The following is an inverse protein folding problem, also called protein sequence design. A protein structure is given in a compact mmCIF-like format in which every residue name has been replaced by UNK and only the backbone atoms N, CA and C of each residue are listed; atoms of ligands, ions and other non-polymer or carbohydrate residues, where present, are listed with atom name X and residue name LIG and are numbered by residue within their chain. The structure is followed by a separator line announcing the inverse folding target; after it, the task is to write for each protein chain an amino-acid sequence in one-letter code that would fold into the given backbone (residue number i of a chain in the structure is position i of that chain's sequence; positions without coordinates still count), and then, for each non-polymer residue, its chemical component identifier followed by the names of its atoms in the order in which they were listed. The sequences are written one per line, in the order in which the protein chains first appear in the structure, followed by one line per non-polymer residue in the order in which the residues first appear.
data_IF_393871288397
#
_entry.id   IF_393871288397
#
_cell.length_a   1.000
_cell.length_b   1.000
_cell.length_c   1.000
_cell.angle_alpha   90.00
_cell.angle_beta   90.00
_cell.angle_gamma   90.00
#
_symmetry.space_group_name_H-M   'P 1'
#
loop_
_entity.id
_entity.type
_entity.pdbx_description
1 polymer ?
#
# COMPACT_ATOMS: atom_id res chain seq x y z
N UNK A 1 -29.14 -26.74 -18.20
CA UNK A 1 -29.78 -28.03 -18.67
C UNK A 1 -28.52 -28.71 -17.41
N UNK A 2 -29.19 -28.93 -16.29
CA UNK A 2 -27.92 -29.56 -15.37
C UNK A 2 -28.37 -31.02 -15.76
N UNK A 3 -27.60 -31.65 -16.68
CA UNK A 3 -27.46 -33.41 -16.41
C UNK A 3 -26.71 -33.55 -15.59
N UNK A 4 -27.80 -33.90 -14.33
CA UNK A 4 -27.54 -34.33 -12.70
C UNK A 4 -27.09 -35.95 -13.25
N UNK A 5 -25.45 -35.98 -12.50
CA UNK A 5 -24.68 -37.12 -12.69
C UNK A 5 -26.11 -38.65 -12.05
N UNK A 6 -26.67 -39.08 -13.13
CA UNK A 6 -27.42 -40.31 -12.87
C UNK A 6 -26.74 -41.11 -11.65
N UNK A 7 -27.41 -41.50 -10.68
CA UNK A 7 -26.74 -42.50 -9.96
C UNK A 7 -26.70 -43.25 -10.50
N UNK A 8 -25.63 -44.32 -10.38
CA UNK A 8 -25.17 -45.34 -10.51
C UNK A 8 -26.07 -46.63 -10.09
N UNK A 9 -26.60 -46.92 -11.27
CA UNK A 9 -27.84 -48.06 -10.99
C UNK A 9 -27.11 -49.44 -10.83
N UNK A 10 -27.03 -49.66 -9.51
CA UNK A 10 -26.53 -50.96 -9.03
C UNK A 10 -27.03 -52.04 -10.31
N UNK A 11 -25.45 -52.52 -10.96
CA UNK A 11 -25.60 -53.86 -11.41
C UNK A 11 -25.67 -54.91 -11.00
N UNK A 12 -27.22 -55.39 -11.30
CA UNK A 12 -27.83 -56.34 -10.88
C UNK A 12 -27.17 -57.60 -10.93
N UNK A 13 -26.72 -57.45 -9.66
CA UNK A 13 -25.76 -58.70 -9.49
C UNK A 13 -26.01 -59.89 -9.28
N UNK A 14 -27.24 -60.37 -8.94
CA UNK A 14 -28.21 -61.16 -8.88
C UNK A 14 -28.52 -61.83 -10.29
N UNK A 15 -28.64 -61.06 -11.12
CA UNK A 15 -28.74 -61.62 -12.45
C UNK A 15 -27.35 -62.08 -13.22
N UNK A 16 -26.48 -61.98 -12.66
CA UNK A 16 -25.33 -62.08 -13.03
C UNK A 16 -24.59 -63.62 -12.48
N UNK A 17 -24.84 -63.03 -11.17
CA UNK A 17 -24.95 -65.09 -10.60
C UNK A 17 -25.38 -65.76 -10.80
N UNK A 18 -27.29 -65.65 -11.01
CA UNK A 18 -27.82 -66.59 -11.53
C UNK A 18 -27.64 -66.83 -13.24
N UNK A 19 -26.47 -66.39 -13.66
CA UNK A 19 -26.03 -66.28 -15.62
C UNK A 19 -24.94 -67.24 -14.54
N UNK A 20 -23.98 -67.06 -13.94
CA UNK A 20 -22.75 -67.66 -13.91
C UNK A 20 -23.21 -69.33 -13.09
N UNK A 21 -24.06 -69.34 -12.20
CA UNK A 21 -25.13 -70.87 -11.80
C UNK A 21 -25.13 -71.37 -12.51
N UNK A 22 -25.97 -70.91 -13.34
CA UNK A 22 -26.09 -71.65 -14.63
C UNK A 22 -25.33 -72.20 -15.68
N UNK A 23 -24.10 -71.50 -15.86
CA UNK A 23 -23.40 -71.94 -16.07
C UNK A 23 -22.25 -73.12 -15.87
N UNK A 24 -22.37 -73.14 -14.45
CA UNK A 24 -21.60 -73.71 -13.83
C UNK A 24 -22.66 -74.91 -13.55
N UNK A 25 -23.44 -75.16 -13.59
CA UNK A 25 -23.98 -76.27 -13.81
C UNK A 25 -24.47 -76.66 -15.22
N UNK A 26 -24.28 -76.51 -16.23
CA UNK A 26 -23.89 -76.83 -17.37
C UNK A 26 -22.48 -77.39 -17.57
N UNK A 27 -22.03 -76.68 -16.52
CA UNK A 27 -20.38 -77.33 -17.06
C UNK A 27 -20.00 -78.17 -16.41
N UNK A 28 -20.76 -79.13 -15.27
CA UNK A 28 -20.74 -79.98 -14.38
C UNK A 28 -21.53 -81.00 -14.84
N UNK A 29 -22.46 -80.95 -15.72
CA UNK A 29 -23.17 -81.67 -16.46
C UNK A 29 -22.51 -82.23 -17.84
N UNK A 30 -21.76 -81.20 -18.15
CA UNK A 30 -20.42 -81.72 -19.13
C UNK A 30 -19.44 -82.68 -18.87
N UNK A 31 -19.56 -82.30 -17.67
CA UNK A 31 -18.04 -82.97 -17.10
C UNK A 31 -18.13 -84.58 -16.60
N UNK A 32 -19.92 -84.84 -16.09
CA UNK A 32 -20.18 -85.76 -15.75
C UNK A 32 -20.44 -86.98 -17.39
N UNK A 33 -21.43 -86.00 -17.77
CA UNK A 33 -21.17 -87.06 -19.51
C UNK A 33 -20.02 -87.33 -20.10
N UNK A 34 -19.04 -86.50 -19.57
CA UNK A 34 -17.45 -87.11 -20.61
C UNK A 34 -16.60 -88.18 -19.31
N UNK A 35 -16.61 -88.38 -18.03
CA UNK A 35 -16.49 -89.22 -17.39
C UNK A 35 -17.16 -90.47 -17.44
N UNK A 36 -18.65 -90.72 -17.15
CA UNK A 36 -19.44 -91.83 -17.80
C UNK A 36 -18.99 -92.33 -19.09
N UNK A 37 -18.61 -92.07 -20.05
CA UNK A 37 -18.16 -92.42 -21.27
C UNK A 37 -16.62 -93.12 -20.82
N UNK A 38 -15.87 -92.18 -20.16
CA UNK A 38 -14.76 -92.57 -19.93
C UNK A 38 -14.74 -93.91 -19.26
N UNK A 39 -15.44 -93.96 -18.37
CA UNK A 39 -15.56 -95.47 -17.56
C UNK A 39 -16.21 -96.43 -18.30
N UNK A 40 -17.10 -95.99 -19.11
CA UNK A 40 -17.51 -97.19 -20.79
C UNK A 40 -16.80 -97.80 -21.71
N UNK A 41 -15.80 -96.57 -21.55
CA UNK A 41 -14.64 -97.27 -22.98
C UNK A 41 -13.83 -97.95 -22.29
N UNK A 42 -13.53 -98.07 -20.89
CA UNK A 42 -12.59 -98.69 -19.48
C UNK A 42 -12.38 -100.64 -19.70
N UNK A 43 -13.68 -100.95 -20.51
CA UNK A 43 -13.61 -102.46 -20.67
C UNK A 43 -13.01 -103.22 -21.18
N UNK A 44 -12.66 -102.92 -22.53
CA UNK A 44 -11.80 -103.58 -23.29
C UNK A 44 -10.42 -103.57 -23.73
N UNK A 45 -9.26 -104.38 -23.01
CA UNK A 45 -8.03 -104.90 -23.81
C UNK A 45 -7.99 -104.66 -25.39
N UNK A 46 -7.13 -104.07 -26.07
CA UNK A 46 -6.79 -104.80 -27.16
C UNK A 46 -6.14 -103.01 -27.90
N UNK A 47 -4.50 -103.30 -28.46
CA UNK A 47 -3.91 -102.39 -29.24
C UNK A 47 -3.95 -102.90 -30.46
N UNK A 48 -4.42 -101.80 -31.30
CA UNK A 48 -3.89 -101.46 -32.92
C UNK A 48 -4.26 -100.15 -33.10
N UNK A 49 -2.97 -99.47 -34.05
CA UNK A 49 -2.83 -98.30 -34.49
C UNK A 49 -3.76 -97.61 -35.52
N UNK A 50 -3.47 -96.25 -35.42
CA UNK A 50 -3.82 -95.81 -36.59
C UNK A 50 -4.96 -95.63 -36.59
N UNK A 51 -5.86 -94.05 -36.63
CA UNK A 51 -6.33 -93.44 -37.45
C UNK A 51 -7.14 -92.21 -36.74
N UNK A 52 -6.83 -90.94 -37.37
CA UNK A 52 -7.60 -89.75 -37.03
C UNK A 52 -9.12 -89.97 -36.41
N UNK A 53 -9.11 -89.01 -34.82
CA UNK A 53 -9.84 -89.05 -34.29
C UNK A 53 -11.08 -88.51 -34.84
N UNK A 54 -12.05 -88.61 -35.24
CA UNK A 54 -12.73 -87.34 -36.04
C UNK A 54 -12.81 -86.54 -35.19
N UNK A 55 -12.56 -85.44 -35.73
CA UNK A 55 -12.29 -83.70 -35.46
C UNK A 55 -14.14 -83.43 -35.19
N UNK A 56 -14.74 -83.97 -35.45
CA UNK A 56 -16.58 -83.56 -35.74
C UNK A 56 -17.22 -84.22 -35.48
N UNK A 57 -17.25 -85.70 -34.62
CA UNK A 57 -18.00 -86.26 -33.79
C UNK A 57 -18.18 -86.11 -32.16
N UNK A 58 -18.78 -84.81 -31.90
CA UNK A 58 -18.41 -84.22 -30.53
C UNK A 58 -19.92 -84.74 -30.19
N UNK A 59 -20.65 -85.76 -29.66
CA UNK A 59 -21.84 -87.00 -29.46
C UNK A 59 -22.73 -85.57 -29.21
N UNK A 60 -23.84 -85.68 -29.48
CA UNK A 60 -24.64 -84.72 -29.83
C UNK A 60 -25.49 -84.14 -28.30
N UNK A 61 -24.73 -85.05 -27.36
CA UNK A 61 -25.32 -84.09 -26.10
C UNK A 61 -24.41 -83.65 -25.38
N UNK A 62 -23.10 -82.86 -26.06
CA UNK A 62 -22.13 -82.60 -25.74
C UNK A 62 -22.61 -81.27 -26.98
N UNK A 63 -23.22 -81.08 -28.03
CA UNK A 63 -23.25 -80.21 -28.88
C UNK A 63 -24.72 -78.94 -28.37
N UNK A 64 -25.55 -80.61 -27.73
CA UNK A 64 -26.85 -79.56 -26.94
C UNK A 64 -26.38 -78.98 -25.67
N UNK A 65 -25.08 -79.12 -25.15
CA UNK A 65 -25.04 -78.39 -23.89
C UNK A 65 -23.93 -77.30 -24.15
N UNK A 66 -23.53 -77.30 -25.50
CA UNK A 66 -22.32 -75.85 -25.59
C UNK A 66 -23.70 -74.64 -26.34
N UNK A 67 -24.82 -75.61 -27.43
CA UNK A 67 -25.72 -74.21 -27.57
C UNK A 67 -26.67 -74.15 -26.68
N UNK A 68 -26.69 -74.69 -25.62
CA UNK A 68 -27.24 -73.78 -23.80
C UNK A 68 -26.10 -72.98 -23.28
N UNK A 69 -25.07 -73.32 -23.31
CA UNK A 69 -24.12 -72.38 -22.76
C UNK A 69 -23.88 -71.12 -23.36
N UNK A 70 -23.79 -71.27 -25.13
CA UNK A 70 -23.44 -69.98 -26.06
C UNK A 70 -24.78 -68.86 -25.80
N UNK A 71 -25.96 -68.97 -25.14
CA UNK A 71 -26.49 -67.92 -25.18
C UNK A 71 -26.12 -66.83 -23.86
N UNK A 72 -25.78 -67.84 -22.82
CA UNK A 72 -25.34 -67.48 -21.46
C UNK A 72 -24.31 -66.53 -21.51
N UNK A 73 -22.95 -66.86 -22.16
CA UNK A 73 -21.74 -66.17 -22.42
C UNK A 73 -22.02 -65.15 -23.20
N UNK A 74 -23.26 -65.02 -24.33
CA UNK A 74 -23.48 -64.61 -25.35
C UNK A 74 -23.94 -62.78 -24.31
N UNK A 75 -24.85 -63.48 -23.12
CA UNK A 75 -25.52 -62.37 -22.07
C UNK A 75 -24.61 -61.70 -21.09
N UNK A 76 -23.66 -62.90 -20.77
CA UNK A 76 -22.05 -62.02 -19.80
C UNK A 76 -21.84 -60.75 -20.84
N UNK A 77 -21.38 -61.28 -21.95
CA UNK A 77 -20.39 -60.16 -22.52
C UNK A 77 -21.18 -59.25 -23.18
N UNK A 78 -22.81 -58.96 -23.39
CA UNK A 78 -23.51 -58.28 -23.48
C UNK A 78 -23.37 -56.82 -22.15
N UNK A 79 -23.87 -57.81 -20.76
CA UNK A 79 -23.29 -56.94 -19.66
C UNK A 79 -22.58 -56.58 -19.07
N UNK A 80 -20.86 -56.76 -19.79
CA UNK A 80 -19.33 -56.29 -19.31
C UNK A 80 -19.45 -55.17 -20.33
N UNK A 81 -19.96 -55.28 -21.71
CA UNK A 81 -19.62 -54.66 -22.45
C UNK A 81 -20.71 -52.97 -22.04
N UNK A 82 -21.73 -52.99 -22.13
CA UNK A 82 -22.51 -52.34 -21.13
C UNK A 82 -21.99 -51.75 -20.18
N UNK A 83 -21.34 -52.63 -18.76
CA UNK A 83 -21.02 -52.08 -17.82
C UNK A 83 -20.00 -50.87 -18.34
N UNK A 84 -18.54 -51.37 -19.10
CA UNK A 84 -17.85 -51.15 -19.50
C UNK A 84 -17.94 -49.22 -20.18
N UNK A 85 -19.45 -49.56 -21.29
CA UNK A 85 -19.47 -48.14 -21.84
C UNK A 85 -20.04 -47.04 -20.90
N UNK A 86 -20.53 -47.97 -19.44
CA UNK A 86 -21.46 -46.94 -18.49
C UNK A 86 -20.38 -46.41 -17.68
N UNK A 87 -19.20 -46.90 -17.47
CA UNK A 87 -18.10 -46.31 -16.80
C UNK A 87 -17.09 -45.14 -17.64
N UNK A 88 -17.45 -45.51 -18.77
CA UNK A 88 -16.70 -44.39 -19.96
C UNK A 88 -17.59 -43.69 -20.03
N UNK A 89 -18.94 -43.53 -20.26
CA UNK A 89 -19.76 -42.54 -20.01
C UNK A 89 -19.94 -41.60 -18.80
N UNK A 90 -19.91 -42.18 -17.47
CA UNK A 90 -19.67 -41.40 -16.26
C UNK A 90 -18.42 -41.33 -16.13
N UNK A 91 -17.30 -41.60 -16.38
CA UNK A 91 -15.97 -41.01 -16.39
C UNK A 91 -16.05 -39.46 -17.48
N UNK A 92 -17.11 -39.42 -18.39
CA UNK A 92 -16.83 -38.28 -19.38
C UNK A 92 -17.82 -37.16 -18.56
N UNK A 93 -19.11 -37.62 -18.01
CA UNK A 93 -19.76 -36.83 -17.43
C UNK A 93 -19.23 -36.07 -15.76
N UNK A 94 -18.18 -36.68 -15.58
CA UNK A 94 -17.61 -36.48 -14.48
C UNK A 94 -16.79 -35.42 -14.81
N UNK A 95 -15.99 -36.00 -15.90
CA UNK A 95 -15.00 -34.66 -16.25
C UNK A 95 -15.39 -33.63 -16.71
N UNK A 96 -16.66 -33.58 -17.19
CA UNK A 96 -16.84 -32.17 -17.71
C UNK A 96 -17.74 -31.34 -16.61
N UNK A 97 -17.84 -31.85 -16.06
CA UNK A 97 -18.55 -31.38 -14.65
C UNK A 97 -17.03 -30.66 -13.38
N UNK A 98 -15.96 -31.23 -13.40
CA UNK A 98 -14.65 -31.04 -13.07
C UNK A 98 -14.39 -29.75 -13.69
N UNK A 99 -14.22 -30.12 -15.08
CA UNK A 99 -13.67 -28.43 -15.86
C UNK A 99 -14.61 -27.78 -15.47
N UNK A 100 -15.89 -27.71 -15.48
CA UNK A 100 -16.99 -26.47 -15.51
C UNK A 100 -16.69 -25.75 -14.03
N UNK A 101 -15.98 -26.60 -12.91
CA UNK A 101 -16.09 -26.18 -11.49
C UNK A 101 -14.50 -25.87 -11.56
N UNK A 102 -13.11 -26.07 -12.20
CA UNK A 102 -11.91 -25.51 -12.71
C UNK A 102 -12.32 -24.21 -13.18
N UNK A 103 -13.05 -24.29 -14.26
CA UNK A 103 -13.45 -22.82 -14.89
C UNK A 103 -13.76 -21.83 -13.85
N UNK A 104 -14.71 -21.98 -13.45
CA UNK A 104 -15.65 -21.23 -12.17
C UNK A 104 -14.77 -20.86 -11.09
N UNK A 105 -13.62 -21.62 -10.69
CA UNK A 105 -12.56 -21.60 -9.92
C UNK A 105 -11.63 -20.63 -10.29
N UNK A 106 -11.47 -20.53 -11.34
CA UNK A 106 -10.31 -19.41 -12.36
C UNK A 106 -10.99 -17.94 -12.27
N UNK A 107 -12.42 -18.14 -12.58
CA UNK A 107 -13.22 -16.70 -12.64
C UNK A 107 -13.44 -16.45 -11.66
N UNK A 108 -13.26 -17.07 -10.40
CA UNK A 108 -13.61 -16.51 -8.96
C UNK A 108 -12.51 -15.71 -8.39
N UNK A 109 -10.82 -16.69 -8.97
CA UNK A 109 -9.47 -16.01 -8.54
C UNK A 109 -8.89 -14.60 -9.56
N UNK A 110 -10.11 -14.59 -10.42
CA UNK A 110 -9.97 -13.43 -11.10
C UNK A 110 -10.30 -12.55 -10.61
N UNK A 111 -11.53 -12.53 -10.38
CA UNK A 111 -12.67 -11.37 -9.19
C UNK A 111 -11.86 -10.83 -8.07
N UNK A 112 -11.25 -11.85 -7.67
CA UNK A 112 -10.35 -11.95 -6.57
C UNK A 112 -9.50 -11.15 -6.64
N UNK A 113 -8.98 -11.42 -7.20
CA UNK A 113 -7.64 -9.98 -7.91
C UNK A 113 -8.16 -8.77 -7.99
N UNK A 114 -8.84 -8.98 -9.21
CA UNK A 114 -9.68 -7.30 -9.29
C UNK A 114 -9.75 -6.80 -8.33
N UNK A 115 -10.91 -7.58 -7.20
CA UNK A 115 -11.40 -6.47 -5.64
C UNK A 115 -10.06 -6.32 -4.62
N UNK A 116 -9.23 -6.94 -5.00
CA UNK A 116 -7.70 -6.71 -4.05
C UNK A 116 -7.05 -5.42 -4.49
N UNK A 117 -7.11 -5.70 -6.31
CA UNK A 117 -6.39 -4.77 -7.02
C UNK A 117 -7.22 -2.75 -6.89
N UNK A 118 -8.25 -3.27 -7.01
CA UNK A 118 -9.37 -1.80 -6.92
C UNK A 118 -9.18 -1.48 -5.12
N UNK A 119 -8.97 -2.26 -3.95
CA UNK A 119 -9.11 -1.95 -2.63
C UNK A 119 -7.38 -1.20 -2.59
N UNK A 120 -6.15 -1.83 -3.19
CA UNK A 120 -4.97 -0.97 -3.05
C UNK A 120 -5.30 0.63 -3.79
N UNK A 121 -5.44 0.45 -5.12
CA UNK A 121 -5.83 2.02 -5.26
C UNK A 121 -6.79 2.71 -4.94
N UNK A 122 -7.83 2.23 -4.23
CA UNK A 122 -8.83 3.27 -3.11
C UNK A 122 -8.08 3.27 -1.74
N UNK A 123 -7.48 2.87 -1.31
CA UNK A 123 -6.11 2.89 -0.17
C UNK A 123 -5.56 4.02 -0.75
N UNK A 124 -5.06 3.91 -2.23
CA UNK A 124 -3.62 4.85 -2.12
C UNK A 124 -4.67 6.09 -2.86
N UNK A 125 -5.74 6.32 -3.06
CA UNK A 125 -6.02 7.33 -2.94
C UNK A 125 -6.78 7.70 -1.95
N UNK A 126 -6.91 7.58 -0.70
CA UNK A 126 -7.45 7.50 0.73
C UNK A 126 -5.99 8.55 1.47
N UNK A 127 -5.09 7.85 1.12
CA UNK A 127 -3.58 8.20 1.59
C UNK A 127 -3.19 9.30 1.03
N UNK A 128 -3.92 9.85 0.00
CA UNK A 128 -3.40 11.04 -0.52
C UNK A 128 -3.65 11.99 0.18
N UNK A 129 -2.28 12.43 0.89
CA UNK A 129 -1.98 13.72 1.53
C UNK A 129 -1.71 14.65 0.62
N UNK A 130 -2.91 15.84 0.66
CA UNK A 130 -2.27 17.30 -0.09
C UNK A 130 -1.53 18.61 0.68
N UNK A 131 -0.81 18.70 -0.22
CA UNK A 131 0.22 19.83 0.51
C UNK A 131 -0.72 20.74 1.33
N UNK A 132 -2.06 21.18 1.06
CA UNK A 132 -2.60 21.99 1.56
C UNK A 132 -2.97 21.67 3.23
N UNK A 133 -2.57 20.07 3.38
CA UNK A 133 -3.45 20.07 4.54
C UNK A 133 -2.26 19.97 5.77
N UNK A 134 -1.38 20.19 5.34
CA UNK A 134 -0.11 20.85 6.15
C UNK A 134 0.57 21.91 6.29
N UNK A 135 -0.45 22.78 5.74
CA UNK A 135 0.11 24.12 5.88
C UNK A 135 -0.28 25.04 7.06
N UNK A 136 -0.22 25.77 8.20
CA UNK A 136 -0.47 26.40 8.78
C UNK A 136 -1.55 27.66 8.19
N UNK A 137 -3.04 27.72 8.54
CA UNK A 137 -3.52 28.75 8.07
C UNK A 137 -4.69 29.10 9.48
N UNK A 138 -4.87 30.04 8.98
CA UNK A 138 -5.68 30.51 10.16
C UNK A 138 -6.96 29.95 10.57
N UNK A 139 -7.52 29.82 11.52
CA UNK A 139 -8.93 29.07 12.18
C UNK A 139 -9.64 29.86 11.01
N UNK A 140 -11.38 29.19 10.83
CA UNK A 140 -12.28 29.78 10.73
C UNK A 140 -12.76 30.72 10.88
N UNK A 141 -12.53 30.98 12.04
CA UNK A 141 -13.45 32.59 13.42
C UNK A 141 -11.75 33.27 12.92
N UNK A 142 -10.52 33.04 12.90
CA UNK A 142 -9.72 34.57 12.98
C UNK A 142 -9.85 34.74 11.21
N UNK A 143 -9.87 33.74 10.08
CA UNK A 143 -10.70 34.01 8.67
C UNK A 143 -11.68 34.79 8.73
N UNK A 144 -12.69 34.70 9.23
CA UNK A 144 -14.45 35.47 8.73
C UNK A 144 -14.04 37.11 9.95
N UNK A 145 -13.05 37.46 10.74
CA UNK A 145 -13.20 38.06 11.25
C UNK A 145 -11.93 39.26 10.89
N UNK A 146 -10.70 38.71 9.61
CA UNK A 146 -9.74 39.50 8.93
C UNK A 146 -10.92 39.77 7.58
N UNK A 147 -11.45 38.74 7.22
CA UNK A 147 -12.28 38.54 5.60
C UNK A 147 -13.70 39.32 6.20
N UNK A 148 -14.28 40.35 6.94
CA UNK A 148 -15.96 40.10 7.05
C UNK A 148 -16.81 40.23 6.15
N UNK A 149 -16.05 40.29 4.50
CA UNK A 149 -16.96 40.28 3.45
C UNK A 149 -17.51 39.11 3.07
N UNK A 150 -17.06 37.99 3.57
CA UNK A 150 -17.44 36.53 3.04
C UNK A 150 -18.32 36.51 3.95
N UNK A 151 -18.47 36.86 5.12
CA UNK A 151 -19.40 36.56 6.10
C UNK A 151 -20.84 36.81 5.83
N UNK A 152 -20.78 37.86 4.67
CA UNK A 152 -22.49 38.35 4.13
C UNK A 152 -22.88 36.67 3.45
N UNK A 153 -22.35 35.74 2.79
CA UNK A 153 -22.39 34.98 1.99
C UNK A 153 -23.17 33.89 3.16
N UNK A 154 -23.89 33.69 3.19
CA UNK A 154 -24.60 32.55 4.52
C UNK A 154 -23.80 31.27 3.90
N UNK A 155 -22.67 31.19 5.54
CA UNK A 155 -21.82 30.05 5.53
C UNK A 155 -22.28 28.52 4.85
N UNK A 156 -23.42 28.18 5.41
CA UNK A 156 -24.19 27.10 5.38
C UNK A 156 -24.71 26.71 4.12
N UNK A 157 -24.75 28.14 3.19
CA UNK A 157 -25.13 27.86 1.47
C UNK A 157 -23.96 27.55 0.53
N UNK A 158 -22.67 27.64 0.84
CA UNK A 158 -21.28 27.39 0.29
C UNK A 158 -20.30 26.09 0.57
N UNK A 159 -20.49 25.23 -0.14
CA UNK A 159 -19.74 24.22 -0.56
C UNK A 159 -18.10 24.20 0.41
N UNK A 160 -17.98 23.39 1.23
CA UNK A 160 -17.09 23.43 2.42
C UNK A 160 -15.37 23.42 1.19
N UNK A 161 -15.59 22.90 -0.03
CA UNK A 161 -14.15 22.85 -0.83
C UNK A 161 -14.26 24.23 -1.10
N UNK A 162 -15.16 24.78 -1.73
CA UNK A 162 -15.44 26.70 -2.47
C UNK A 162 -14.58 27.38 -1.36
N UNK A 163 -15.16 27.28 0.30
CA UNK A 163 -15.04 28.28 0.69
C UNK A 163 -13.32 27.76 1.60
N UNK A 164 -12.88 26.59 1.15
CA UNK A 164 -11.32 25.80 1.86
C UNK A 164 -10.62 26.80 0.47
N UNK A 165 -11.01 27.01 -0.58
CA UNK A 165 -10.29 27.45 -1.98
C UNK A 165 -10.46 29.05 -1.18
N UNK A 166 -11.51 29.48 -0.89
CA UNK A 166 -11.40 31.01 -0.28
C UNK A 166 -10.67 31.42 0.51
N UNK A 167 -10.32 30.59 1.59
CA UNK A 167 -9.65 30.67 2.32
C UNK A 167 -7.86 30.73 1.94
N UNK A 168 -7.90 29.34 1.42
CA UNK A 168 -6.57 29.81 0.62
C UNK A 168 -6.06 30.52 -0.35
N UNK A 169 -7.13 31.70 -0.80
CA UNK A 169 -6.26 32.60 -1.74
C UNK A 169 -6.28 33.83 -0.46
N UNK A 170 -7.08 33.97 0.10
CA UNK A 170 -7.19 35.26 1.37
C UNK A 170 -5.59 35.34 1.98
N UNK A 171 -5.38 33.71 1.98
CA UNK A 171 -3.92 33.77 3.18
C UNK A 171 -2.87 33.52 2.62
N UNK A 172 -3.21 33.48 0.91
CA UNK A 172 -1.85 34.10 -0.01
C UNK A 172 -1.57 35.29 -0.43
N UNK A 173 -2.91 36.15 -0.54
CA UNK A 173 -2.55 37.43 -0.26
C UNK A 173 -2.31 38.39 0.51
N UNK A 174 -2.66 37.59 2.40
CA UNK A 174 -2.05 38.11 3.30
C UNK A 174 -0.48 38.02 3.31
N UNK A 175 -0.21 36.64 3.10
CA UNK A 175 1.18 36.38 2.97
C UNK A 175 2.00 37.22 1.92
N UNK A 176 1.65 37.52 0.89
CA UNK A 176 2.05 38.14 0.04
C UNK A 176 2.20 40.02 0.55
N UNK A 177 1.22 40.01 1.21
CA UNK A 177 1.38 41.80 1.20
C UNK A 177 2.56 41.91 2.47
N UNK A 178 2.66 41.00 3.72
CA UNK A 178 3.40 41.08 4.69
C UNK A 178 4.67 40.61 4.41
N UNK A 179 4.91 39.84 2.87
CA UNK A 179 6.57 39.99 2.13
C UNK A 179 6.99 41.21 1.99
N UNK A 180 5.90 41.79 1.06
CA UNK A 180 6.03 43.28 0.77
C UNK A 180 6.62 44.10 1.77
N UNK A 181 5.48 44.25 2.81
CA UNK A 181 6.09 45.45 4.01
C UNK A 181 7.36 44.74 4.65
N UNK A 182 7.41 43.17 4.91
CA UNK A 182 8.92 43.28 5.27
C UNK A 182 9.81 43.78 4.07
N UNK A 183 10.03 43.38 2.97
CA UNK A 183 11.04 43.97 1.79
C UNK A 183 11.08 45.46 2.49
N UNK A 184 9.92 46.36 2.24
CA UNK A 184 10.14 47.81 2.19
C UNK A 184 10.93 48.45 3.71
N UNK A 185 10.63 47.61 5.02
CA UNK A 185 10.80 47.92 6.25
C UNK A 185 12.61 47.07 5.83
N UNK A 186 13.08 46.27 5.55
CA UNK A 186 14.15 45.85 5.23
C UNK A 186 15.18 47.19 4.54
N UNK A 187 14.51 47.62 3.38
CA UNK A 187 15.25 48.65 2.68
C UNK A 187 15.38 49.70 3.55
N UNK A 188 14.18 49.69 4.07
CA UNK A 188 14.34 51.28 5.07
C UNK A 188 15.59 51.01 6.22
N UNK A 189 15.25 50.09 6.94
CA UNK A 189 16.18 49.50 8.03
C UNK A 189 18.01 50.09 7.00
N UNK A 190 17.60 48.94 6.21
CA UNK A 190 19.34 49.19 5.33
C UNK A 190 20.05 50.52 5.36
N UNK A 191 19.12 51.34 4.62
CA UNK A 191 18.80 52.64 4.21
C UNK A 191 19.52 53.36 5.75
N UNK A 192 18.52 53.16 6.82
CA UNK A 192 19.25 53.59 8.08
C UNK A 192 20.34 53.74 8.82
N UNK A 193 20.93 52.49 8.62
CA UNK A 193 21.53 51.93 9.16
C UNK A 193 23.33 52.41 8.37
N UNK A 194 22.93 52.77 7.15
CA UNK A 194 24.03 53.36 6.27
C UNK A 194 23.68 55.13 6.93
N UNK A 195 23.35 55.63 6.63
CA UNK A 195 23.18 56.98 7.04
C UNK A 195 23.44 57.01 8.63
N UNK A 196 23.10 56.25 9.89
CA UNK A 196 23.80 55.65 11.05
C UNK A 196 24.94 55.91 10.78
N UNK A 197 25.89 54.81 10.09
CA UNK A 197 27.55 54.54 10.17
C UNK A 197 28.09 55.58 9.26
N UNK A 198 27.46 56.19 8.72
CA UNK A 198 28.00 57.54 7.91
C UNK A 198 28.20 59.01 9.02
N UNK A 199 27.32 59.36 9.70
CA UNK A 199 26.75 59.98 10.73
C UNK A 199 28.04 60.08 11.62
N UNK A 200 28.35 58.29 12.11
CA UNK A 200 29.34 58.20 13.06
C UNK A 200 30.88 58.10 12.82
N UNK A 201 30.75 58.15 11.92
CA UNK A 201 32.23 58.31 10.64
C UNK A 201 32.44 59.95 10.58
N UNK A 202 31.33 60.43 10.56
CA UNK A 202 31.45 62.31 10.49
C UNK A 202 31.68 62.78 12.05
N UNK A 203 31.38 61.93 12.99
CA UNK A 203 31.33 62.47 14.44
C UNK A 203 32.85 62.25 14.91
N UNK A 204 33.32 60.60 14.60
CA UNK A 204 34.49 60.32 14.93
C UNK A 204 35.61 61.51 14.16
N UNK A 205 35.40 61.70 13.28
CA UNK A 205 36.66 62.51 12.07
C UNK A 205 36.57 63.99 13.00
N UNK A 206 35.27 64.56 13.44
CA UNK A 206 34.83 65.59 14.15
C UNK A 206 35.41 65.82 15.22
N UNK A 207 35.89 65.04 15.92
CA UNK A 207 36.68 64.39 17.63
C UNK A 207 37.64 64.23 16.89
N UNK A 208 38.56 63.77 16.19
CA UNK A 208 39.83 64.00 15.80
C UNK A 208 39.93 65.30 15.65
N UNK A 209 39.42 66.30 14.91
CA UNK A 209 39.72 66.99 14.30
C UNK A 209 39.65 68.24 16.19
N UNK A 210 38.54 68.11 16.92
CA UNK A 210 39.18 68.98 17.94
C UNK A 210 40.20 68.40 18.97
N UNK A 211 40.12 67.23 19.11
CA UNK A 211 41.56 66.64 19.53
C UNK A 211 42.78 67.91 18.99
N UNK A 212 42.69 67.27 17.39
CA UNK A 212 43.90 68.28 17.25
C UNK A 212 43.69 69.79 17.74
N UNK A 213 42.66 70.31 17.54
CA UNK A 213 42.44 71.73 18.33
C UNK A 213 42.60 71.93 19.71
N UNK A 214 42.63 71.04 20.72
CA UNK A 214 42.31 70.99 22.06
C UNK A 214 44.22 70.95 22.22
N UNK A 215 44.86 70.31 21.47
CA UNK A 215 46.37 70.44 21.53
C UNK A 215 47.14 71.72 20.99
N UNK A 216 46.55 72.17 19.97
CA UNK A 216 46.97 73.25 19.79
C UNK A 216 47.27 74.52 20.78
N UNK A 217 45.14 74.51 21.02
CA UNK A 217 45.16 75.58 22.47
C UNK A 217 45.97 75.27 23.19
N UNK A 218 46.32 74.17 24.02
CA UNK A 218 47.02 74.35 25.10
C UNK A 218 48.45 74.48 24.66
N UNK A 219 49.20 74.05 23.91
CA UNK A 219 50.25 74.91 23.34
C UNK A 219 50.67 76.47 23.10
N UNK A 220 49.39 77.29 22.52
CA UNK A 220 49.33 78.12 22.52
C UNK A 220 49.40 79.04 23.94
N UNK A 221 48.29 78.10 24.73
CA UNK A 221 48.32 78.57 26.11
C UNK A 221 49.93 78.50 26.96
N UNK A 222 50.18 77.71 26.51
CA UNK A 222 51.39 77.21 27.59
C UNK A 222 52.36 78.67 26.57
N UNK A 223 52.35 79.02 24.94
CA UNK A 223 53.28 79.80 25.27
C UNK A 223 52.76 81.62 25.57
N UNK A 224 52.07 81.29 25.64
CA UNK A 224 51.35 82.90 25.91
C UNK A 224 51.43 83.08 27.58
N UNK A 225 51.46 81.77 28.51
CA UNK A 225 51.69 82.00 29.94
C UNK A 225 53.06 81.93 29.93
N UNK A 226 53.98 81.80 28.99
CA UNK A 226 55.21 81.52 29.46
C UNK A 226 55.71 82.60 28.60
N UNK A 227 54.82 84.37 27.65
CA UNK A 227 55.29 85.46 27.49
C UNK A 227 54.96 86.73 28.15
N UNK A 228 54.36 85.98 29.23
CA UNK A 228 53.13 86.61 30.47
C UNK A 228 54.44 87.19 31.45
N UNK A 229 55.83 87.06 31.45
CA UNK A 229 56.74 87.17 32.88
C UNK A 229 57.70 88.10 32.66
N UNK A 230 57.38 89.35 32.48
CA UNK A 230 58.25 90.56 32.75
C UNK A 230 57.46 91.38 33.92
N UNK A 231 58.18 91.25 35.13
CA UNK A 231 57.41 91.90 36.31
C UNK A 231 57.11 93.71 36.39
N UNK A 232 56.02 93.89 36.99
CA UNK A 232 56.25 94.52 38.16
C UNK A 232 55.23 94.39 39.58
N UNK A 233 55.91 94.55 40.65
CA UNK A 233 55.23 94.21 41.60
C UNK A 233 54.15 95.08 41.98
N UNK A 234 52.99 94.60 42.55
CA UNK A 234 52.38 95.43 44.01
C UNK A 234 51.08 94.29 44.33
N UNK A 235 50.80 94.10 45.46
CA UNK A 235 49.83 94.23 46.30
C UNK A 235 48.21 94.09 45.75
N UNK A 236 48.17 92.97 46.14
CA UNK A 236 47.15 92.61 47.17
C UNK A 236 45.82 91.35 47.19
N UNK A 237 45.92 90.66 48.55
CA UNK A 237 45.19 88.91 48.87
C UNK A 237 43.44 89.31 48.43
N UNK A 238 43.28 88.52 47.82
CA UNK A 238 41.52 88.02 47.46
C UNK A 238 41.14 86.70 47.64
N UNK A 239 40.82 86.22 48.57
CA UNK A 239 40.49 84.65 49.11
C UNK A 239 39.14 84.88 48.28
N UNK A 240 38.80 83.78 47.15
CA UNK A 240 37.97 83.51 46.84
C UNK A 240 37.66 81.81 47.60
N UNK A 241 36.52 81.70 48.76
CA UNK A 241 36.19 80.69 48.53
C UNK A 241 34.96 79.96 47.61
N UNK A 242 34.61 78.22 47.03
CA UNK A 242 33.96 78.20 46.63
C UNK A 242 33.42 76.82 46.67
N UNK A 243 33.11 75.89 47.75
CA UNK A 243 32.74 74.64 47.84
C UNK A 243 31.87 74.66 46.74
N UNK A 244 32.21 73.45 46.38
CA UNK A 244 31.74 71.70 45.63
C UNK A 244 30.09 72.16 45.60
N UNK A 245 29.87 71.29 44.09
CA UNK A 245 29.52 70.14 44.78
C UNK A 245 30.14 68.63 43.26
N UNK A 246 29.85 67.51 43.88
CA UNK A 246 29.82 66.18 43.25
C UNK A 246 28.57 65.70 42.83
N UNK A 247 28.52 64.89 41.58
CA UNK A 247 28.17 64.25 41.25
C UNK A 247 28.71 63.10 40.57
N UNK A 248 28.69 61.98 41.53
CA UNK A 248 27.80 60.71 40.77
C UNK A 248 28.56 60.47 39.62
N UNK A 249 29.56 59.38 39.24
CA UNK A 249 29.55 58.15 38.32
C UNK A 249 27.74 57.00 38.56
N UNK A 250 27.45 57.15 37.62
CA UNK A 250 26.14 56.17 37.21
C UNK A 250 26.48 55.68 36.44
N UNK A 251 26.37 53.88 36.63
CA UNK A 251 26.32 52.97 36.17
C UNK A 251 25.65 52.80 34.60
N UNK A 252 26.06 52.03 33.57
CA UNK A 252 26.01 50.70 33.29
C UNK A 252 24.78 50.62 33.03
N UNK A 253 23.64 50.61 32.10
CA UNK A 253 23.08 50.10 31.40
C UNK A 253 23.28 49.12 30.15
N UNK A 254 23.62 47.81 31.31
CA UNK A 254 23.72 46.35 30.33
C UNK A 254 22.56 46.01 29.80
N UNK A 255 21.96 46.19 28.88
CA UNK A 255 20.81 45.37 28.45
C UNK A 255 20.82 44.37 28.23
N UNK A 256 20.34 43.38 28.74
CA UNK A 256 20.58 41.97 28.69
C UNK A 256 19.86 41.35 27.33
N UNK A 257 20.70 40.77 26.35
CA UNK A 257 19.75 39.79 25.51
C UNK A 257 18.97 38.67 25.72
N UNK A 258 18.24 38.80 26.26
CA UNK A 258 17.26 37.58 26.22
C UNK A 258 16.81 37.07 25.03
N UNK A 259 17.87 35.92 24.75
CA UNK A 259 17.84 34.96 23.64
C UNK A 259 16.22 34.14 23.66
N UNK A 260 15.60 33.98 22.67
CA UNK A 260 14.50 33.14 22.56
C UNK A 260 14.75 32.32 21.42
N UNK A 261 15.62 31.37 21.20
CA UNK A 261 15.48 30.15 20.13
C UNK A 261 14.33 29.85 20.28
N UNK A 262 13.29 30.01 19.16
CA UNK A 262 12.65 28.02 18.35
C UNK A 262 13.27 26.90 18.61
N UNK A 263 12.74 26.02 19.45
CA UNK A 263 13.37 24.67 18.76
C UNK A 263 12.38 24.52 17.97
N UNK A 264 12.66 24.12 16.53
CA UNK A 264 12.63 22.81 15.78
C UNK A 264 13.68 22.28 14.48
#
# INVERSE_FOLDING_TARGET
MQEDIRPIEPLNLDKIDAIADRLMSLANELLESKLSRASSSSGTMAPSEGLEGNLFDEPECNQNLNLLAAPLFARLKFINRNSSSMVSSFKSQTQKVRNQVDQIHLDLQNLVYERRHLEKEIKKCQEFESEYQNISIHSLEEYFERNPEDKREEPDAIDPHELMIKRLKFELSERKRFEAEKKELLQKKLKLSKENDEKKSKLDELEKQLDRFVVSAKEIQSKMANQGYQKSDSCATFKVNRKRPSCVLMHMFSDPVVGIYPRH
#
